data_IF_616983198244
#
_entry.id   IF_616983198244
#
_cell.length_a   1.000
_cell.length_b   1.000
_cell.length_c   1.000
_cell.angle_alpha   90.00
_cell.angle_beta   90.00
_cell.angle_gamma   90.00
#
_symmetry.space_group_name_H-M   'P 1'
#
loop_
_entity.id
_entity.type
_entity.pdbx_description
1 polymer ?
#
# COMPACT_ATOMS: atom_id res chain seq x y z
N UNK A 1 -0.27 17.90 -7.58
CA UNK A 1 0.09 16.31 -7.43
C UNK A 1 -0.89 15.52 -6.84
N UNK A 2 -0.60 14.42 -7.65
CA UNK A 2 -1.57 13.27 -7.06
C UNK A 2 -0.85 12.34 -5.75
N UNK A 3 -1.58 11.85 -5.32
CA UNK A 3 -0.71 11.27 -4.33
C UNK A 3 -1.13 9.80 -3.70
N UNK A 4 0.19 9.30 -3.16
CA UNK A 4 -0.07 7.63 -2.88
C UNK A 4 0.43 7.72 -1.15
N UNK A 5 0.35 6.45 -1.05
CA UNK A 5 0.47 6.51 0.67
C UNK A 5 1.81 5.16 0.90
N UNK A 6 2.61 5.40 1.73
CA UNK A 6 4.00 4.69 1.79
C UNK A 6 3.49 4.06 3.52
N UNK A 7 3.37 2.81 3.45
CA UNK A 7 3.31 1.87 5.02
C UNK A 7 5.16 0.97 4.87
N UNK A 8 5.65 0.97 5.86
CA UNK A 8 7.20 0.62 6.13
C UNK A 8 6.73 -0.19 6.84
N UNK A 9 7.81 -1.13 6.98
CA UNK A 9 8.14 -2.22 8.06
C UNK A 9 8.60 -1.68 9.54
N UNK A 10 8.94 -0.47 9.59
CA UNK A 10 8.88 0.26 10.90
C UNK A 10 7.77 0.62 11.26
N UNK A 11 6.36 0.41 11.19
CA UNK A 11 4.93 1.07 10.80
C UNK A 11 4.83 2.39 10.91
N UNK A 12 5.63 3.41 10.07
CA UNK A 12 5.23 4.42 9.54
C UNK A 12 4.58 4.40 8.14
N UNK A 13 3.13 4.84 8.54
CA UNK A 13 2.34 5.37 7.15
C UNK A 13 2.56 6.94 6.58
N UNK A 14 3.36 7.15 5.39
CA UNK A 14 3.88 8.75 5.10
C UNK A 14 2.70 8.92 3.95
N UNK A 15 2.81 10.25 3.88
CA UNK A 15 2.24 10.37 2.10
C UNK A 15 3.10 10.67 1.42
N UNK A 16 2.94 10.36 -0.25
CA UNK A 16 4.20 10.25 -1.01
C UNK A 16 3.16 10.81 -2.50
N UNK A 17 4.05 11.56 -3.12
CA UNK A 17 3.74 12.38 -4.55
C UNK A 17 3.01 10.59 -5.44
N UNK A 18 2.59 10.94 -6.11
CA UNK A 18 2.57 9.57 -7.10
C UNK A 18 3.13 10.02 -8.66
N UNK A 19 3.82 9.02 -8.69
CA UNK A 19 4.90 9.10 -9.97
C UNK A 19 3.85 9.43 -11.43
N UNK A 20 4.56 10.19 -11.81
CA UNK A 20 3.84 10.57 -13.62
C UNK A 20 4.71 10.24 -14.64
N UNK A 21 4.01 10.12 -15.90
CA UNK A 21 4.88 9.97 -17.32
C UNK A 21 5.67 8.39 -17.18
N UNK A 22 6.70 8.34 -18.13
CA UNK A 22 6.89 6.99 -18.59
C UNK A 22 8.00 6.12 -17.83
N UNK A 23 8.26 6.82 -16.50
CA UNK A 23 9.24 6.47 -15.66
C UNK A 23 8.47 6.03 -14.09
N UNK A 24 6.92 6.08 -14.44
CA UNK A 24 6.26 5.88 -12.82
C UNK A 24 6.08 4.62 -12.48
N UNK A 25 6.36 3.69 -13.07
CA UNK A 25 6.86 2.02 -13.04
C UNK A 25 8.11 1.79 -11.97
N UNK A 26 8.61 2.55 -12.80
CA UNK A 26 9.89 2.67 -12.21
C UNK A 26 10.36 3.16 -10.65
N UNK A 27 9.48 4.71 -10.70
CA UNK A 27 10.04 5.39 -9.05
C UNK A 27 8.30 4.46 -8.06
N UNK A 28 7.85 3.73 -8.51
CA UNK A 28 6.82 3.01 -7.88
C UNK A 28 7.62 1.69 -7.03
N UNK A 29 8.72 0.97 -8.23
CA UNK A 29 9.60 0.23 -7.75
C UNK A 29 10.79 0.42 -6.59
N UNK A 30 10.97 1.73 -7.08
CA UNK A 30 12.17 2.52 -6.26
C UNK A 30 11.50 3.09 -4.79
N UNK A 31 9.96 3.46 -4.66
CA UNK A 31 9.51 3.46 -3.50
C UNK A 31 9.47 2.37 -2.48
N UNK A 32 9.01 1.39 -3.38
CA UNK A 32 8.94 0.11 -2.68
C UNK A 32 10.55 -0.60 -2.06
N UNK A 33 11.62 -0.34 -2.79
CA UNK A 33 12.67 -0.40 -2.35
C UNK A 33 13.86 -1.68 -2.23
N UNK A 34 14.47 -2.18 -1.77
CA UNK A 34 15.39 -3.64 -1.89
C UNK A 34 15.39 -4.20 -3.03
N UNK A 35 15.63 -3.41 -4.13
CA UNK A 35 15.65 -4.27 -5.00
C UNK A 35 14.68 -4.84 -6.17
N UNK A 36 13.75 -3.96 -5.67
CA UNK A 36 12.77 -4.42 -5.87
C UNK A 36 12.22 -4.23 -8.01
N UNK A 37 12.31 -5.75 -7.99
CA UNK A 37 12.16 -5.44 -9.93
C UNK A 37 10.51 -5.82 -10.59
N UNK A 38 9.87 -6.70 -9.61
CA UNK A 38 8.28 -6.74 -9.79
C UNK A 38 7.43 -6.57 -8.65
N UNK A 39 6.51 -5.61 -9.09
CA UNK A 39 5.70 -5.15 -8.29
C UNK A 39 4.23 -6.27 -8.03
N UNK A 40 3.96 -6.34 -7.18
CA UNK A 40 2.64 -7.66 -6.61
C UNK A 40 1.18 -6.41 -6.81
N UNK A 41 0.03 -7.05 -6.94
CA UNK A 41 -0.84 -6.43 -7.00
C UNK A 41 -1.99 -6.86 -5.90
N UNK A 42 -2.06 -6.80 -4.82
CA UNK A 42 -2.55 -7.23 -3.48
C UNK A 42 -3.81 -6.09 -3.34
N UNK A 43 -5.18 -7.14 -3.26
CA UNK A 43 -6.11 -6.62 -2.78
C UNK A 43 -6.64 -6.88 -1.19
N UNK A 44 -6.01 -6.12 -0.64
CA UNK A 44 -5.74 -6.80 1.24
C UNK A 44 -7.48 -6.54 1.42
N UNK A 45 -8.25 -7.36 2.10
CA UNK A 45 -9.52 -7.27 2.70
C UNK A 45 -9.87 -5.99 3.41
N UNK A 46 -9.05 -6.02 4.19
CA UNK A 46 -9.43 -4.86 5.42
C UNK A 46 -9.07 -3.67 5.05
N UNK A 47 -8.45 -3.53 3.89
CA UNK A 47 -8.08 -1.85 3.88
C UNK A 47 -10.03 -1.53 2.77
N UNK A 48 -10.68 -2.35 2.46
CA UNK A 48 -12.11 -1.96 1.87
C UNK A 48 -13.15 -2.48 3.47
N UNK A 49 -13.17 -3.23 3.45
CA UNK A 49 -13.87 -3.57 5.14
C UNK A 49 -13.72 -2.69 6.26
N UNK A 50 -12.31 -2.64 6.76
CA UNK A 50 -11.87 -1.46 8.03
C UNK A 50 -11.59 -0.67 8.01
N UNK A 51 -10.54 -0.17 6.87
CA UNK A 51 -10.40 1.08 6.87
C UNK A 51 -11.48 2.29 6.11
N UNK A 52 -12.22 1.48 5.19
CA UNK A 52 -13.09 2.19 4.28
C UNK A 52 -12.95 2.18 3.16
N UNK A 53 -11.91 1.89 2.31
CA UNK A 53 -10.87 2.35 1.06
C UNK A 53 -12.22 1.47 0.07
N UNK A 54 -12.00 2.18 -1.27
CA UNK A 54 -12.66 1.83 -2.61
C UNK A 54 -12.44 0.64 -3.07
N UNK A 55 -13.40 0.00 -3.12
CA UNK A 55 -12.69 -1.36 -3.85
C UNK A 55 -13.18 -1.66 -5.78
N UNK A 56 -14.51 -0.75 -6.10
CA UNK A 56 -14.43 -0.46 -7.47
C UNK A 56 -13.98 0.65 -8.27
N UNK A 57 -13.87 0.38 -9.68
CA UNK A 57 -13.42 1.53 -10.20
C UNK A 57 -14.43 2.34 -10.84
N UNK A 58 -14.61 3.94 -10.66
CA UNK A 58 -15.82 4.49 -11.02
C UNK A 58 -15.19 5.23 -11.84
N UNK A 59 -15.83 5.24 -13.39
CA UNK A 59 -15.31 5.76 -15.08
C UNK A 59 -15.24 7.45 -14.73
N UNK A 60 -15.81 8.20 -14.05
CA UNK A 60 -15.63 9.43 -14.03
C UNK A 60 -14.83 9.76 -13.10
N UNK A 61 -14.38 9.02 -11.92
CA UNK A 61 -13.34 8.88 -10.57
C UNK A 61 -12.53 8.38 -10.50
N UNK A 62 -10.96 8.20 -10.88
CA UNK A 62 -9.56 7.74 -11.63
C UNK A 62 -9.12 7.82 -9.52
N UNK A 63 -8.85 6.57 -9.39
CA UNK A 63 -8.07 6.16 -7.85
C UNK A 63 -9.50 6.29 -6.73
N UNK A 64 -10.57 6.19 -7.23
CA UNK A 64 -12.20 5.88 -6.30
C UNK A 64 -11.69 4.31 -6.21
N UNK A 65 -10.93 3.60 -6.48
CA UNK A 65 -10.53 2.09 -6.13
C UNK A 65 -9.20 2.40 -5.68
N UNK A 66 -8.85 1.72 -4.25
CA UNK A 66 -7.10 1.87 -4.40
C UNK A 66 -7.11 -0.09 -3.99
N UNK A 67 -6.05 0.25 -3.85
CA UNK A 67 -5.37 -0.97 -4.29
C UNK A 67 -3.56 -1.35 -3.44
N UNK A 68 -3.07 -2.32 -3.10
CA UNK A 68 -1.48 -2.18 -2.25
C UNK A 68 -1.23 -2.85 -3.44
N UNK A 69 0.53 -2.33 -3.14
CA UNK A 69 1.34 -2.60 -4.30
C UNK A 69 2.47 -3.35 -3.04
N UNK A 70 2.83 -4.33 -3.64
CA UNK A 70 4.05 -4.95 -2.83
C UNK A 70 5.56 -5.38 -3.72
N UNK A 71 6.53 -6.32 -2.78
CA UNK A 71 7.72 -6.32 -3.99
C UNK A 71 6.90 -8.22 -3.58
N UNK A 72 7.08 -8.71 -4.91
CA UNK A 72 6.65 -9.72 -5.22
C UNK A 72 8.12 -10.93 -4.72
N UNK A 73 8.88 -10.27 -5.11
CA UNK A 73 10.54 -10.58 -4.85
C UNK A 73 11.15 -10.96 -3.60
N UNK A 74 10.50 -10.20 -3.22
CA UNK A 74 10.95 -9.57 -1.51
C UNK A 74 11.67 -10.81 -1.05
N UNK A 75 11.01 -12.30 -0.71
CA UNK A 75 11.73 -13.50 0.06
C UNK A 75 12.52 -13.96 -0.72
N UNK A 76 13.30 -13.45 -2.01
CA UNK A 76 14.18 -13.95 -2.63
C UNK A 76 15.68 -12.76 -2.27
N UNK A 77 15.25 -11.78 -1.70
CA UNK A 77 16.05 -11.01 -1.21
C UNK A 77 16.17 -10.24 0.40
N UNK A 78 15.18 -11.23 0.98
CA UNK A 78 14.74 -10.69 2.44
C UNK A 78 15.62 -11.49 3.45
N UNK A 79 16.55 -10.46 4.24
CA UNK A 79 17.62 -10.73 5.03
C UNK A 79 17.04 -11.15 6.32
N UNK A 80 16.20 -10.97 7.09
CA UNK A 80 15.28 -11.41 8.40
C UNK A 80 13.75 -11.26 7.78
N UNK A 81 12.90 -12.09 8.00
CA UNK A 81 11.71 -11.93 7.81
C UNK A 81 10.57 -11.27 9.37
N UNK A 82 11.66 -11.29 10.57
CA UNK A 82 11.07 -10.69 11.80
C UNK A 82 10.92 -9.13 11.51
N UNK A 83 12.34 -8.51 11.04
CA UNK A 83 12.39 -7.05 11.06
C UNK A 83 11.47 -6.54 9.79
N UNK A 84 11.71 -7.21 8.65
CA UNK A 84 10.88 -6.84 7.53
C UNK A 84 9.66 -6.67 7.40
N UNK A 85 9.20 -7.74 8.19
CA UNK A 85 7.57 -7.53 8.32
C UNK A 85 6.83 -6.33 8.55
N UNK A 86 5.65 -5.74 7.61
CA UNK A 86 5.28 -5.05 7.53
C UNK A 86 3.51 -5.00 8.21
N UNK A 87 3.55 -4.61 9.40
CA UNK A 87 2.37 -5.21 10.37
C UNK A 87 1.42 -4.70 9.79
N UNK A 88 1.36 -3.90 9.67
CA UNK A 88 0.11 -2.58 9.17
C UNK A 88 -0.47 -3.10 8.06
N UNK A 89 0.89 -3.54 6.95
CA UNK A 89 -0.13 -3.80 5.88
C UNK A 89 -0.31 -5.25 5.68
N UNK A 90 0.46 -6.25 6.83
CA UNK A 90 -0.07 -7.60 6.95
C UNK A 90 -1.49 -7.45 7.49
N UNK A 91 -1.32 -6.61 8.42
CA UNK A 91 -3.09 -6.80 8.98
C UNK A 91 -4.15 -6.18 7.96
N UNK A 92 -3.94 -5.70 6.97
CA UNK A 92 -5.01 -4.97 5.88
C UNK A 92 -4.88 -6.34 4.81
N UNK A 93 -4.13 -7.26 4.87
CA UNK A 93 -3.86 -8.64 4.11
C UNK A 93 -4.78 -9.90 4.85
N UNK A 94 -4.90 -9.52 5.73
CA UNK A 94 -5.36 -10.47 7.16
C UNK A 94 -4.35 -11.30 7.14
N UNK A 95 -3.09 -11.32 6.91
CA UNK A 95 -2.08 -12.29 7.38
C UNK A 95 -2.52 -13.66 8.60
N UNK A 96 -2.78 -12.53 9.71
CA UNK A 96 -3.48 -13.39 10.82
C UNK A 96 -4.24 -14.97 10.53
N UNK A 97 -5.30 -14.61 9.32
CA UNK A 97 -6.02 -15.85 8.93
C UNK A 97 -5.15 -16.87 7.77
N UNK A 98 -4.40 -16.25 7.22
CA UNK A 98 -3.81 -17.02 6.06
C UNK A 98 -2.31 -17.40 6.22
N UNK A 99 -2.26 -16.22 7.13
CA UNK A 99 -0.35 -17.04 7.68
C UNK A 99 0.96 -16.31 6.44
N UNK A 100 0.03 -15.74 5.62
CA UNK A 100 0.78 -15.17 4.45
C UNK A 100 1.39 -13.41 4.96
N UNK A 101 2.81 -13.37 5.52
CA UNK A 101 2.89 -11.52 5.90
C UNK A 101 3.13 -10.98 4.71
N UNK A 102 3.04 -9.67 4.82
CA UNK A 102 3.61 -8.66 3.45
C UNK A 102 4.76 -8.34 4.49
N UNK A 103 6.20 -8.39 3.56
CA UNK A 103 7.14 -8.02 3.96
C UNK A 103 7.78 -6.58 2.70
N UNK A 104 8.87 -5.73 3.94
CA UNK A 104 9.35 -4.67 3.24
C UNK A 104 8.04 -3.84 3.14
N UNK A 105 8.58 -2.69 2.18
CA UNK A 105 7.38 -1.31 2.13
C UNK A 105 6.07 -1.80 1.08
N UNK A 106 4.95 -0.96 1.31
CA UNK A 106 3.50 -1.24 0.67
C UNK A 106 3.67 -0.20 -0.02
N UNK A 107 2.67 0.14 -0.88
CA UNK A 107 1.93 1.28 -1.13
C UNK A 107 0.98 1.16 -1.87
N UNK A 108 -0.15 1.85 -1.17
CA UNK A 108 -1.32 2.54 -1.46
C UNK A 108 -1.36 3.14 -2.41
N UNK A 109 -2.29 2.78 -3.85
CA UNK A 109 -2.30 3.65 -4.48
C UNK A 109 -3.71 3.41 -5.12
N UNK A 110 -4.12 4.27 -6.09
CA UNK A 110 -5.61 4.22 -6.63
C UNK A 110 -5.29 3.60 -8.37
N UNK A 111 -6.67 2.87 -8.56
CA UNK A 111 -6.68 2.11 -10.26
C UNK A 111 -7.67 3.04 -10.91
N UNK A 112 -7.64 3.27 -11.90
CA UNK A 112 -8.26 3.57 -13.42
C UNK A 112 -8.65 3.29 -14.40
N UNK A 113 -9.84 3.31 -15.19
CA UNK A 113 -9.28 2.36 -16.23
C UNK A 113 -8.83 3.40 -17.38
N UNK A 114 -8.22 2.56 -18.47
CA UNK A 114 -7.61 2.93 -19.55
C UNK A 114 -8.28 2.17 -20.99
N UNK A 115 -8.01 2.72 -21.87
CA UNK A 115 -8.90 2.34 -22.79
C UNK A 115 -8.98 0.84 -23.42
N UNK A 116 -7.63 -0.05 -23.04
CA UNK A 116 -7.25 -1.76 -23.13
C UNK A 116 -7.27 -1.97 -21.59
N UNK A 117 -7.35 -1.50 -20.39
CA UNK A 117 -7.33 -2.09 -19.22
C UNK A 117 -7.35 -1.27 -18.08
N UNK A 118 -6.84 -2.03 -17.07
CA UNK A 118 -6.91 -1.04 -15.62
C UNK A 118 -5.19 -0.71 -15.75
N UNK A 119 -5.04 0.74 -14.64
CA UNK A 119 -3.55 1.13 -14.75
C UNK A 119 -3.34 1.61 -13.23
N UNK A 120 -2.89 1.98 -12.75
CA UNK A 120 -2.51 2.47 -11.20
C UNK A 120 -2.27 4.37 -11.43
N UNK A 121 -3.30 4.62 -10.68
CA UNK A 121 -3.34 5.82 -10.67
C UNK A 121 -2.57 6.73 -9.45
N UNK A 122 -2.97 7.88 -9.19
CA UNK A 122 -2.96 8.42 -7.66
C UNK A 122 -4.43 8.27 -7.28
N UNK A 123 -4.01 8.17 -6.01
CA UNK A 123 -5.67 8.00 -4.63
C UNK A 123 -5.88 9.24 -5.00
N UNK A 124 -7.68 9.05 -5.00
CA UNK A 124 -8.97 10.43 -4.84
C UNK A 124 -8.41 10.87 -3.81
N UNK A 125 -8.66 12.13 -4.21
CA UNK A 125 -8.63 13.47 -3.02
C UNK A 125 -9.92 13.08 -1.41
N UNK A 126 -10.74 12.18 -2.10
CA UNK A 126 -12.13 11.55 -1.35
C UNK A 126 -11.44 10.30 -0.56
N UNK A 127 -10.77 9.47 -1.19
CA UNK A 127 -10.25 8.47 -1.35
C UNK A 127 -8.93 8.62 0.02
N UNK A 128 -7.96 9.58 -0.17
CA UNK A 128 -7.39 9.83 0.57
C UNK A 128 -7.37 10.23 1.95
N UNK A 129 -8.30 11.46 1.87
CA UNK A 129 -9.03 11.84 3.29
C UNK A 129 -9.59 10.67 3.64
N UNK A 130 -10.23 10.11 3.24
CA UNK A 130 -11.22 8.80 4.41
C UNK A 130 -9.45 7.95 4.26
N UNK A 131 -8.72 7.34 4.09
CA UNK A 131 -7.47 6.16 4.32
C UNK A 131 -6.35 6.52 5.36
N UNK A 132 -6.03 7.52 4.97
CA UNK A 132 -4.53 8.46 4.91
C UNK A 132 -5.25 8.37 6.65
N UNK A 133 -6.30 9.13 6.98
CA UNK A 133 -5.85 9.35 8.52
C UNK A 133 -6.34 7.85 9.30
N UNK A 134 -7.16 6.92 8.73
CA UNK A 134 -6.97 5.38 9.73
C UNK A 134 -5.81 5.13 9.84
N UNK A 135 -5.18 5.00 8.28
CA UNK A 135 -3.96 4.28 8.63
C UNK A 135 -2.85 4.78 9.73
N UNK A 136 -2.75 6.11 9.61
CA UNK A 136 -2.07 6.97 10.81
C UNK A 136 -2.68 6.46 12.37
N UNK A 137 -3.92 5.98 12.35
CA UNK A 137 -4.39 5.57 13.57
C UNK A 137 -3.58 4.19 14.29
N UNK A 138 -3.94 3.58 12.75
CA UNK A 138 -3.00 2.20 12.94
C UNK A 138 -1.32 2.34 13.19
N UNK A 139 -1.02 3.48 12.67
CA UNK A 139 0.39 3.64 12.93
C UNK A 139 0.73 4.28 14.21
N UNK A 140 0.04 4.86 14.93
CA UNK A 140 -0.06 5.34 16.38
C UNK A 140 -0.69 3.57 17.64
N UNK A 141 -1.24 3.54 17.23
CA UNK A 141 -1.99 2.32 18.25
C UNK A 141 -0.52 0.89 18.27
N UNK A 142 0.09 0.77 17.05
CA UNK A 142 1.06 0.09 16.98
C UNK A 142 2.20 0.79 17.60
N UNK A 143 2.94 2.03 17.76
CA UNK A 143 3.77 2.47 18.15
C UNK A 143 3.66 2.57 19.85
N UNK A 144 2.50 2.93 20.39
CA UNK A 144 1.69 2.71 21.82
C UNK A 144 2.05 1.48 22.28
N UNK A 145 1.68 0.55 21.48
CA UNK A 145 1.60 -1.06 22.08
C UNK A 145 3.36 -1.48 22.09
N UNK A 146 4.12 -0.92 21.68
CA UNK A 146 5.73 -1.57 21.43
C UNK A 146 6.44 -0.64 22.89
N UNK A 147 5.94 0.53 23.04
CA UNK A 147 6.26 1.39 24.34
C UNK A 147 5.72 1.04 25.74
N UNK A 148 4.45 -0.21 25.17
CA UNK A 148 4.13 -0.68 26.78
C UNK A 148 4.74 -2.36 27.30
N UNK A 149 5.61 -2.56 26.05
CA UNK A 149 6.32 -3.77 26.29
C UNK A 149 7.75 -3.67 26.61
#
# INVERSE_FOLDING_TARGET
MGKMILITPNNDVKELEYPEGKNSWRQLQEHIGNGCSLLEHVVPNRLYTKIGGGSVIKNNEPGSKVSMLVDEEFLYHCNNIVSDMNHIASYLYETDLHGCPILGNALIVGEKYEDLGISFCAISDEQFNLIFPRLKDCEKKLKEERENR
#
